data_IF_261637011710
#
_entry.id   IF_261637011710
#
_cell.length_a   1.000
_cell.length_b   1.000
_cell.length_c   1.000
_cell.angle_alpha   90.00
_cell.angle_beta   90.00
_cell.angle_gamma   90.00
#
_symmetry.space_group_name_H-M   'P 1'
#
loop_
_entity.id
_entity.type
_entity.pdbx_description
1 polymer ?
#
# COMPACT_ATOMS: atom_id res chain seq x y z
N UNK A 1 -68.67 -20.72 10.99
CA UNK A 1 -67.46 -21.17 10.14
C UNK A 1 -68.45 -20.86 8.78
N UNK A 2 -69.90 -21.77 8.29
CA UNK A 2 -69.81 -21.52 7.46
C UNK A 2 -70.25 -20.55 6.35
N UNK A 3 -70.77 -19.54 7.04
CA UNK A 3 -71.01 -17.81 6.33
C UNK A 3 -69.96 -17.54 5.60
N UNK A 4 -68.60 -17.61 6.28
CA UNK A 4 -67.47 -16.78 5.65
C UNK A 4 -67.33 -17.89 4.33
N UNK A 5 -67.10 -18.73 4.83
CA UNK A 5 -66.76 -19.78 3.36
C UNK A 5 -67.76 -19.48 1.95
N UNK A 6 -69.64 -19.31 2.58
CA UNK A 6 -70.22 -19.25 1.75
C UNK A 6 -69.96 -17.93 0.99
N UNK A 7 -69.72 -16.80 1.59
CA UNK A 7 -69.26 -15.67 1.10
C UNK A 7 -68.41 -15.71 0.17
N UNK A 8 -67.20 -16.49 0.75
CA UNK A 8 -65.47 -16.75 -0.25
C UNK A 8 -65.94 -16.87 -1.35
N UNK A 9 -67.05 -18.59 -1.78
CA UNK A 9 -67.63 -19.48 -2.78
C UNK A 9 -68.29 -18.61 -3.28
N UNK A 10 -69.14 -17.65 -3.46
CA UNK A 10 -69.73 -16.24 -3.88
C UNK A 10 -69.35 -14.93 -4.06
N UNK A 11 -67.89 -15.30 -4.15
CA UNK A 11 -67.12 -14.48 -4.54
C UNK A 11 -67.12 -12.65 -3.85
N UNK A 12 -68.27 -12.63 -2.78
CA UNK A 12 -68.09 -11.63 -1.50
C UNK A 12 -66.85 -11.65 -1.02
N UNK A 13 -66.58 -9.80 -0.91
CA UNK A 13 -64.87 -9.23 -0.04
C UNK A 13 -63.80 -9.77 -1.03
N UNK A 14 -62.98 -9.04 -0.85
CA UNK A 14 -61.48 -8.88 -1.55
C UNK A 14 -60.93 -10.35 -2.22
N UNK A 15 -60.89 -10.79 -0.77
CA UNK A 15 -60.36 -12.72 -1.09
C UNK A 15 -61.12 -13.22 -1.86
N UNK A 16 -62.76 -13.59 -1.73
CA UNK A 16 -63.81 -13.94 -2.42
C UNK A 16 -63.86 -13.86 -4.14
N UNK A 17 -63.45 -12.34 -4.40
CA UNK A 17 -63.34 -11.72 -5.74
C UNK A 17 -61.64 -12.16 -6.32
N UNK A 18 -60.58 -11.95 -5.85
CA UNK A 18 -59.84 -12.97 -6.07
C UNK A 18 -59.98 -14.40 -6.66
N UNK A 19 -60.32 -15.14 -6.07
CA UNK A 19 -60.70 -16.48 -5.74
C UNK A 19 -61.93 -16.75 -6.94
N UNK A 20 -62.84 -15.99 -7.09
CA UNK A 20 -63.84 -16.44 -8.30
C UNK A 20 -63.55 -15.55 -9.66
N UNK A 21 -63.10 -14.16 -9.90
CA UNK A 21 -62.79 -13.69 -10.67
C UNK A 21 -61.41 -13.92 -11.54
N UNK A 22 -61.99 -14.70 -12.45
CA UNK A 22 -60.61 -15.38 -13.27
C UNK A 22 -59.11 -13.95 -13.55
N UNK A 23 -60.08 -13.09 -14.46
CA UNK A 23 -58.91 -11.88 -14.29
C UNK A 23 -58.01 -11.30 -13.05
N UNK A 24 -58.68 -11.31 -12.11
CA UNK A 24 -58.28 -10.56 -10.74
C UNK A 24 -57.10 -11.96 -10.43
N UNK A 25 -57.41 -13.30 -10.25
CA UNK A 25 -56.80 -14.15 -10.10
C UNK A 25 -55.77 -14.67 -11.15
N UNK A 26 -55.64 -14.03 -12.37
CA UNK A 26 -54.62 -14.02 -13.31
C UNK A 26 -53.49 -12.65 -13.34
N UNK A 27 -53.83 -11.92 -12.66
CA UNK A 27 -53.46 -10.44 -12.23
C UNK A 27 -52.88 -10.75 -11.03
N UNK A 28 -52.91 -11.37 -9.70
CA UNK A 28 -52.55 -11.83 -8.99
C UNK A 28 -51.36 -12.84 -9.20
N UNK A 29 -51.86 -13.73 -9.90
CA UNK A 29 -50.66 -14.64 -10.50
C UNK A 29 -49.38 -13.99 -11.01
N UNK A 30 -49.61 -13.17 -11.87
CA UNK A 30 -48.67 -11.95 -12.80
C UNK A 30 -47.67 -11.49 -11.93
N UNK A 31 -48.76 -11.10 -10.66
CA UNK A 31 -47.60 -9.80 -9.80
C UNK A 31 -46.90 -10.85 -8.86
N UNK A 32 -47.02 -12.06 -8.71
CA UNK A 32 -46.31 -12.58 -7.68
C UNK A 32 -45.28 -13.17 -8.42
N UNK A 33 -45.61 -13.62 -9.62
CA UNK A 33 -44.57 -13.90 -10.77
C UNK A 33 -43.40 -12.60 -11.51
N UNK A 34 -43.95 -11.56 -11.39
CA UNK A 34 -43.14 -10.51 -11.24
C UNK A 34 -42.45 -10.16 -10.09
N UNK A 35 -42.96 -10.69 -9.12
CA UNK A 35 -42.45 -10.10 -7.65
C UNK A 35 -41.28 -11.20 -7.19
N UNK A 36 -41.63 -12.52 -7.86
CA UNK A 36 -40.28 -13.25 -7.92
C UNK A 36 -39.30 -13.51 -8.74
N UNK A 37 -39.44 -12.79 -10.09
CA UNK A 37 -38.38 -11.97 -10.85
C UNK A 37 -37.52 -11.10 -10.33
N UNK A 38 -38.08 -10.35 -9.87
CA UNK A 38 -37.38 -9.22 -8.67
C UNK A 38 -36.71 -9.40 -8.17
N UNK A 39 -37.20 -10.08 -7.22
CA UNK A 39 -36.23 -10.85 -6.05
C UNK A 39 -35.62 -11.25 -6.25
N UNK A 40 -35.28 -12.51 -7.34
CA UNK A 40 -34.62 -13.28 -8.43
C UNK A 40 -32.89 -12.30 -8.82
N UNK A 41 -33.53 -11.01 -9.09
CA UNK A 41 -32.54 -10.06 -9.63
C UNK A 41 -31.77 -9.50 -8.56
N UNK A 42 -32.62 -8.68 -7.81
CA UNK A 42 -32.49 -8.27 -5.94
C UNK A 42 -30.76 -9.68 -5.82
N UNK A 43 -31.25 -10.66 -5.65
CA UNK A 43 -30.62 -11.69 -5.28
C UNK A 43 -29.13 -11.86 -5.81
N UNK A 44 -29.00 -11.71 -6.98
CA UNK A 44 -28.19 -11.90 -8.32
C UNK A 44 -27.51 -10.66 -8.35
N UNK A 45 -27.52 -9.17 -7.81
CA UNK A 45 -27.42 -8.07 -7.74
C UNK A 45 -26.37 -7.94 -6.47
N UNK A 46 -27.22 -8.35 -5.57
CA UNK A 46 -26.46 -8.53 -4.07
C UNK A 46 -25.41 -9.45 -3.72
N UNK A 47 -25.01 -10.52 -5.00
CA UNK A 47 -23.97 -11.57 -4.79
C UNK A 47 -23.01 -10.77 -5.91
N UNK A 48 -23.20 -9.96 -6.88
CA UNK A 48 -22.24 -8.86 -7.60
C UNK A 48 -21.48 -8.13 -6.25
N UNK A 49 -22.64 -7.54 -5.79
CA UNK A 49 -22.03 -6.31 -4.20
C UNK A 49 -20.99 -7.16 -3.48
N UNK A 50 -21.38 -8.60 -3.28
CA UNK A 50 -20.45 -9.04 -2.46
C UNK A 50 -19.27 -9.85 -3.16
N UNK A 51 -19.48 -10.01 -4.39
CA UNK A 51 -18.23 -10.01 -4.58
C UNK A 51 -17.12 -8.62 -4.94
N UNK A 52 -17.83 -7.74 -4.86
CA UNK A 52 -16.84 -6.14 -4.68
C UNK A 52 -16.40 -6.32 -3.58
N UNK A 53 -17.35 -6.45 -2.21
CA UNK A 53 -16.46 -6.49 -1.23
C UNK A 53 -15.75 -7.27 -0.99
N UNK A 54 -15.65 -8.64 -1.64
CA UNK A 54 -14.04 -9.51 -1.69
C UNK A 54 -13.22 -9.12 -1.93
N UNK A 55 -13.51 -8.39 -3.07
CA UNK A 55 -12.31 -7.63 -3.88
C UNK A 55 -11.76 -6.48 -3.17
N UNK A 56 -12.36 -5.71 -2.06
CA UNK A 56 -11.97 -4.53 -1.74
C UNK A 56 -11.21 -5.24 0.10
N UNK A 57 -11.49 -6.64 0.47
CA UNK A 57 -10.45 -7.16 1.66
C UNK A 57 -9.00 -7.50 0.83
N UNK A 58 -9.18 -8.02 -0.47
CA UNK A 58 -7.92 -8.57 -1.04
C UNK A 58 -7.10 -6.91 -1.36
N UNK A 59 -7.88 -6.37 -1.74
CA UNK A 59 -7.28 -4.92 -2.17
C UNK A 59 -6.60 -4.17 -0.61
N UNK A 60 -6.89 -3.80 0.34
CA UNK A 60 -6.57 -4.12 1.69
C UNK A 60 -4.77 -5.08 1.64
N UNK A 61 -4.92 -6.30 1.74
CA UNK A 61 -4.46 -6.91 1.68
C UNK A 61 -3.02 -7.23 0.73
N UNK A 62 -3.12 -6.79 -0.47
CA UNK A 62 -1.98 -6.10 -1.62
C UNK A 62 -1.24 -5.01 -0.71
N UNK A 63 -2.25 -3.97 -0.87
CA UNK A 63 -1.65 -2.69 -0.09
C UNK A 63 -0.27 -2.81 1.37
N UNK A 64 -0.89 -3.92 1.87
CA UNK A 64 0.27 -4.39 2.78
C UNK A 64 1.44 -5.09 2.25
N UNK A 65 1.42 -5.48 1.64
CA UNK A 65 2.20 -6.71 0.82
C UNK A 65 3.57 -5.31 -0.01
N UNK A 66 2.25 -4.56 -1.06
CA UNK A 66 3.51 -3.28 -1.14
C UNK A 66 4.34 -2.39 -0.12
N UNK A 67 3.85 -2.35 0.83
CA UNK A 67 4.43 -1.83 1.51
C UNK A 67 5.57 -2.61 2.37
N UNK A 68 5.64 -3.45 2.58
CA UNK A 68 6.58 -4.55 2.84
C UNK A 68 7.42 -5.20 2.26
N UNK A 69 7.21 -5.00 0.17
CA UNK A 69 8.05 -5.17 -0.18
C UNK A 69 9.18 -3.83 -0.70
N UNK A 70 8.27 -2.85 -0.19
CA UNK A 70 9.08 -1.13 -0.42
C UNK A 70 10.11 -1.56 1.01
N UNK A 71 9.78 -1.95 2.19
CA UNK A 71 10.13 -2.26 3.05
C UNK A 71 12.22 -2.79 2.71
N UNK A 72 11.63 -4.35 2.17
CA UNK A 72 12.37 -5.12 1.55
C UNK A 72 13.49 -4.56 0.76
N UNK A 73 12.96 -3.26 -0.76
CA UNK A 73 14.07 -2.66 -1.02
C UNK A 73 14.79 -1.74 -0.19
N UNK A 74 14.19 -1.16 0.77
CA UNK A 74 14.96 -0.22 1.34
C UNK A 74 16.11 -1.48 1.92
N UNK A 75 16.01 -2.64 2.91
CA UNK A 75 17.04 -3.33 3.32
C UNK A 75 18.29 -3.65 2.30
N UNK A 76 17.67 -3.89 0.51
CA UNK A 76 18.30 -4.04 -0.09
C UNK A 76 19.39 -3.27 -0.15
N UNK A 77 18.98 -1.68 -0.53
CA UNK A 77 19.56 -0.69 -0.26
C UNK A 77 20.64 -0.60 0.88
N UNK A 78 20.36 -0.61 1.90
CA UNK A 78 20.93 -0.48 3.18
C UNK A 78 22.18 -1.57 2.69
N UNK A 79 21.89 -2.85 2.00
CA UNK A 79 22.85 -3.79 2.38
C UNK A 79 24.01 -3.36 1.60
N UNK A 80 23.55 -3.09 0.02
CA UNK A 80 24.50 -2.30 -0.82
C UNK A 80 25.21 -1.35 0.05
N UNK A 81 24.66 -0.03 0.56
CA UNK A 81 25.64 0.90 1.37
C UNK A 81 26.22 0.03 2.14
N UNK A 82 26.49 -1.30 2.70
CA UNK A 82 27.65 -1.50 3.86
C UNK A 82 28.30 -2.55 3.30
N UNK A 83 27.99 -2.71 1.75
CA UNK A 83 29.31 -3.12 0.90
C UNK A 83 29.76 -2.07 0.10
N UNK A 84 29.16 -0.95 0.06
CA UNK A 84 29.97 -0.01 -0.90
C UNK A 84 30.01 -0.25 -2.19
N UNK A 85 29.12 -1.33 -2.94
CA UNK A 85 28.92 -1.39 -4.18
C UNK A 85 27.38 -0.91 -4.20
N UNK A 86 26.54 -1.06 -5.49
CA UNK A 86 25.41 -0.24 -6.32
C UNK A 86 25.34 0.47 -6.28
N UNK A 87 24.05 1.51 -5.83
CA UNK A 87 23.94 2.59 -6.19
C UNK A 87 24.30 3.64 -5.24
N UNK A 88 25.07 3.49 -3.94
CA UNK A 88 25.91 3.87 -2.95
C UNK A 88 27.53 4.36 -3.78
N UNK A 89 27.77 3.32 -3.91
CA UNK A 89 29.24 3.51 -4.24
C UNK A 89 29.47 3.98 -5.90
N UNK A 90 28.69 4.58 -6.56
CA UNK A 90 28.03 5.00 -7.67
C UNK A 90 27.69 6.74 -7.69
N UNK A 91 27.18 7.13 -6.32
CA UNK A 91 27.38 8.47 -5.83
C UNK A 91 28.21 8.69 -5.40
N UNK A 92 29.20 8.18 -4.85
CA UNK A 92 30.34 8.41 -4.13
C UNK A 92 31.62 8.47 -5.52
N UNK A 93 31.81 7.61 -6.67
CA UNK A 93 32.44 7.47 -7.25
C UNK A 93 32.55 8.90 -8.59
N UNK A 94 31.71 9.44 -8.76
CA UNK A 94 31.22 10.17 -9.64
C UNK A 94 30.35 11.71 -9.61
N UNK A 95 29.83 11.83 -8.26
CA UNK A 95 29.49 13.13 -8.10
C UNK A 95 28.25 13.82 -8.90
N UNK A 96 26.98 14.44 -7.90
CA UNK A 96 26.07 14.89 -8.57
C UNK A 96 24.77 14.18 -9.76
N UNK A 97 25.02 12.95 -10.32
CA UNK A 97 23.72 12.81 -11.45
C UNK A 97 23.43 11.40 -10.66
N UNK A 98 23.77 11.06 -9.98
CA UNK A 98 23.55 9.92 -9.28
C UNK A 98 22.50 9.66 -7.74
N UNK A 99 23.53 10.87 -7.66
CA UNK A 99 22.84 11.74 -6.17
C UNK A 99 21.47 11.80 -6.14
N UNK A 100 20.57 12.45 -7.25
CA UNK A 100 19.59 12.64 -8.17
C UNK A 100 18.71 11.72 -8.05
N UNK A 101 19.21 10.61 -8.14
CA UNK A 101 18.67 9.01 -8.30
C UNK A 101 18.35 8.36 -7.43
N UNK A 102 19.26 8.09 -5.96
CA UNK A 102 18.99 8.09 -5.29
C UNK A 102 18.45 8.61 -4.54
N UNK A 103 17.99 10.26 -4.45
CA UNK A 103 16.76 11.01 -3.40
C UNK A 103 15.64 10.47 -4.36
N UNK A 104 15.58 10.82 -5.59
CA UNK A 104 14.17 9.95 -6.43
C UNK A 104 13.60 8.96 -5.96
N UNK A 105 14.32 7.83 -5.96
CA UNK A 105 14.24 6.61 -5.68
C UNK A 105 13.78 6.67 -4.14
N UNK A 106 14.57 7.34 -2.97
CA UNK A 106 13.95 7.50 -1.63
C UNK A 106 12.80 8.13 -1.36
N UNK A 107 12.71 9.54 -2.61
CA UNK A 107 11.31 9.82 -2.66
C UNK A 107 9.91 9.31 -2.99
N UNK A 108 10.28 8.63 -3.71
CA UNK A 108 9.30 8.01 -4.64
C UNK A 108 8.54 6.72 -3.65
N UNK A 109 9.69 5.93 -2.93
CA UNK A 109 9.51 5.30 -1.39
C UNK A 109 8.37 6.06 -0.37
N UNK A 110 9.16 7.18 0.18
CA UNK A 110 8.29 7.46 1.13
C UNK A 110 6.89 8.09 0.76
N UNK A 111 6.27 8.78 -0.67
CA UNK A 111 5.35 8.78 -1.18
C UNK A 111 4.13 7.70 -0.95
N UNK A 112 5.03 6.72 -2.04
CA UNK A 112 4.22 5.32 -2.86
C UNK A 112 3.54 4.75 -1.04
N UNK A 113 4.62 4.55 -0.17
CA UNK A 113 4.47 4.07 1.13
C UNK A 113 3.19 5.10 2.04
N UNK A 114 2.99 6.58 1.85
CA UNK A 114 2.27 7.63 2.39
C UNK A 114 1.09 7.32 1.57
N UNK A 115 1.11 7.11 0.27
CA UNK A 115 -0.33 6.98 -0.02
C UNK A 115 -1.14 5.61 -0.17
N UNK A 116 -0.32 4.91 -0.28
CA UNK A 116 -0.52 3.11 0.47
C UNK A 116 -1.24 3.09 1.69
N UNK A 117 -0.23 4.06 2.94
CA UNK A 117 -1.37 4.30 4.25
C UNK A 117 -2.72 4.82 3.96
N UNK A 118 -2.54 6.06 3.55
CA UNK A 118 -3.91 6.80 3.31
C UNK A 118 -4.59 5.86 2.65
N UNK A 119 -4.94 5.00 1.51
CA UNK A 119 -5.89 4.21 0.89
C UNK A 119 -5.95 3.08 1.36
N UNK A 120 -4.95 2.32 2.50
CA UNK A 120 -5.58 1.27 3.18
C UNK A 120 -6.58 1.81 4.02
N UNK A 121 -6.07 2.88 5.20
CA UNK A 121 -7.15 3.71 5.89
C UNK A 121 -8.39 3.86 5.92
N UNK A 122 -8.55 4.55 4.27
CA UNK A 122 -9.86 4.75 4.03
C UNK A 122 -10.65 3.76 3.22
N UNK A 123 -9.93 2.61 2.54
CA UNK A 123 -10.77 1.29 2.37
C UNK A 123 -11.09 0.40 3.78
N UNK A 124 -10.49 0.42 4.55
CA UNK A 124 -10.66 -0.28 5.86
C UNK A 124 -12.10 0.25 6.91
N UNK A 125 -11.80 1.70 6.65
CA UNK A 125 -12.59 2.63 7.17
C UNK A 125 -14.15 2.95 6.57
N UNK A 126 -14.37 2.54 5.34
CA UNK A 126 -15.63 2.23 4.47
C UNK A 126 -15.69 0.58 4.61
N UNK A 127 -14.79 -0.49 4.91
CA UNK A 127 -15.33 -2.00 4.87
C UNK A 127 -15.97 -2.30 6.77
N UNK A 128 -15.34 -0.83 7.56
CA UNK A 128 -15.84 -0.78 8.93
C UNK A 128 -17.22 -0.52 8.32
N UNK A 129 -17.98 0.77 8.16
CA UNK A 129 -18.97 1.32 7.70
C UNK A 129 -19.92 0.83 7.27
N UNK A 130 -19.67 -0.56 6.44
CA UNK A 130 -20.03 -1.20 5.93
C UNK A 130 -20.79 -2.67 6.56
N UNK A 131 -19.66 -2.72 7.48
CA UNK A 131 -20.20 -4.27 9.09
C UNK A 131 -21.28 -3.72 9.71
N UNK A 132 -21.93 -1.89 9.86
CA UNK A 132 -22.60 -1.46 10.63
C UNK A 132 -24.02 -1.68 9.18
N UNK A 133 -24.14 -1.93 8.13
CA UNK A 133 -24.85 -2.00 7.34
C UNK A 133 -25.88 -3.51 7.47
N UNK A 134 -27.02 -3.07 7.93
CA UNK A 134 -27.88 -4.42 8.24
C UNK A 134 -28.04 -5.28 7.03
N UNK A 135 -27.63 -4.89 5.99
CA UNK A 135 -28.44 -5.90 4.61
C UNK A 135 -26.58 -6.78 4.34
N UNK A 136 -25.61 -6.52 4.87
CA UNK A 136 -24.22 -6.88 5.01
C UNK A 136 -24.17 -7.88 6.17
N UNK A 137 -24.91 -7.98 6.79
CA UNK A 137 -24.33 -8.40 8.46
C UNK A 137 -24.06 -9.78 8.45
N UNK A 138 -25.01 -10.48 7.28
CA UNK A 138 -24.60 -12.01 7.51
C UNK A 138 -23.59 -12.18 6.75
N UNK A 139 -23.08 -11.30 5.78
CA UNK A 139 -21.95 -11.28 4.98
C UNK A 139 -20.72 -11.16 6.06
N UNK A 140 -20.65 -10.81 6.90
CA UNK A 140 -19.38 -10.00 7.88
C UNK A 140 -19.55 -11.44 9.19
N UNK A 141 -20.83 -11.52 9.26
CA UNK A 141 -20.64 -12.90 10.84
C UNK A 141 -20.32 -13.99 10.22
N UNK A 142 -20.49 -14.16 8.98
CA UNK A 142 -20.21 -16.18 8.36
C UNK A 142 -18.72 -16.43 8.09
N UNK A 143 -18.13 -14.85 7.81
CA UNK A 143 -16.59 -15.05 7.48
C UNK A 143 -15.34 -14.60 8.64
N UNK A 144 -15.76 -14.87 9.77
CA UNK A 144 -14.89 -13.68 10.47
C UNK A 144 -14.79 -12.65 10.88
N UNK A 145 -14.49 -12.15 11.31
CA UNK A 145 -13.61 -10.41 11.78
C UNK A 145 -12.86 -10.62 10.91
N UNK A 146 -11.96 -9.45 10.21
CA UNK A 146 -11.09 -8.84 10.12
C UNK A 146 -11.33 -7.58 11.06
N UNK A 147 -10.62 -6.81 11.70
CA UNK A 147 -10.35 -6.06 12.64
C UNK A 147 -9.88 -4.75 12.05
N UNK A 148 -10.19 -3.69 12.30
CA UNK A 148 -9.98 -2.37 11.82
C UNK A 148 -8.29 -2.18 12.61
N UNK A 149 -8.80 -2.13 13.53
CA UNK A 149 -7.25 -1.99 14.52
C UNK A 149 -6.28 -2.60 13.71
N UNK A 150 -6.25 -4.18 13.41
CA UNK A 150 -5.40 -4.87 13.51
C UNK A 150 -4.48 -4.49 12.18
N UNK A 151 -5.23 -3.82 11.08
CA UNK A 151 -4.37 -3.72 9.77
C UNK A 151 -3.64 -2.35 9.81
N UNK A 152 -4.36 -1.60 10.71
CA UNK A 152 -3.92 0.07 11.30
C UNK A 152 -2.10 -0.34 11.57
N UNK A 153 -2.31 -1.30 12.84
CA UNK A 153 -0.99 -1.30 13.31
C UNK A 153 -0.13 -1.67 12.08
N UNK A 154 0.01 -3.17 11.69
CA UNK A 154 0.56 -3.51 11.07
C UNK A 154 0.80 -2.72 10.26
N UNK A 155 0.51 -1.72 9.42
CA UNK A 155 0.79 -0.86 8.36
C UNK A 155 1.42 0.26 8.92
N UNK A 156 0.90 0.80 10.11
CA UNK A 156 2.20 1.85 10.63
C UNK A 156 3.23 1.03 11.27
N UNK A 157 3.25 -0.11 11.61
CA UNK A 157 4.60 -0.81 11.74
C UNK A 157 5.45 -0.60 10.72
N UNK A 158 4.86 -1.29 9.66
CA UNK A 158 5.61 -1.52 8.66
C UNK A 158 6.13 -0.18 8.04
N UNK A 159 5.47 0.70 8.09
CA UNK A 159 5.74 2.08 7.98
C UNK A 159 6.94 2.89 9.01
N UNK A 160 6.77 2.78 9.91
CA UNK A 160 7.84 3.16 11.08
C UNK A 160 8.87 2.71 10.60
N UNK A 161 8.99 1.37 10.84
CA UNK A 161 10.40 0.61 10.11
C UNK A 161 10.74 1.20 8.89
N UNK A 162 10.14 1.47 7.61
CA UNK A 162 10.57 1.96 6.50
C UNK A 162 11.13 3.07 7.21
N UNK A 163 10.53 4.06 7.96
CA UNK A 163 11.26 5.80 7.79
C UNK A 163 12.40 5.39 9.44
N UNK A 164 12.67 4.76 10.12
CA UNK A 164 13.71 4.37 10.19
C UNK A 164 14.71 4.09 9.72
N UNK A 165 14.61 3.18 8.63
CA UNK A 165 15.40 2.31 7.94
C UNK A 165 15.66 3.83 7.04
N UNK A 166 15.18 4.34 6.30
CA UNK A 166 15.18 5.78 5.40
C UNK A 166 16.45 6.89 6.41
N UNK A 167 16.18 6.81 7.14
CA UNK A 167 16.85 7.88 8.06
C UNK A 167 18.50 7.37 8.40
N UNK A 168 18.64 5.83 8.90
CA UNK A 168 20.01 5.28 8.66
C UNK A 168 20.55 5.36 7.60
N UNK A 169 19.71 5.32 6.49
CA UNK A 169 20.39 5.12 5.52
C UNK A 169 21.37 6.38 4.89
N UNK A 170 20.16 7.92 4.73
CA UNK A 170 20.30 9.01 4.97
C UNK A 170 21.82 9.27 6.10
N UNK A 171 21.74 8.35 6.97
CA UNK A 171 22.53 9.27 8.18
C UNK A 171 24.33 8.56 7.87
N UNK A 172 24.14 7.24 7.27
CA UNK A 172 25.39 6.71 6.66
C UNK A 172 26.20 7.28 5.71
N UNK A 173 24.82 7.69 4.78
CA UNK A 173 25.58 8.43 3.12
C UNK A 173 26.44 9.74 3.91
N UNK A 174 25.95 10.54 4.89
CA UNK A 174 26.61 11.77 5.33
C UNK A 174 27.97 10.98 6.01
N UNK A 175 28.16 10.26 6.52
CA UNK A 175 29.32 9.68 7.45
C UNK A 175 29.97 9.23 6.16
N UNK A 176 29.82 8.70 5.22
CA UNK A 176 30.68 8.11 4.07
C UNK A 176 31.40 9.88 3.18
N UNK A 177 30.24 10.56 2.93
CA UNK A 177 31.01 11.72 2.40
C UNK A 177 31.98 12.25 2.99
N UNK A 178 31.91 12.28 4.55
CA UNK A 178 32.38 13.00 5.45
C UNK A 178 33.60 12.38 5.34
N UNK A 179 33.96 11.01 5.52
CA UNK A 179 35.08 10.24 5.17
C UNK A 179 36.47 10.04 4.05
N UNK A 180 35.33 10.33 2.55
CA UNK A 180 36.33 10.84 1.67
C UNK A 180 36.45 11.93 0.96
N UNK A 181 35.98 13.00 1.85
CA UNK A 181 36.74 13.98 2.04
C UNK A 181 37.85 14.61 2.63
N UNK A 182 38.17 13.70 3.72
CA UNK A 182 38.99 13.27 4.71
C UNK A 182 40.32 12.58 4.34
N UNK A 183 39.93 11.47 2.96
CA UNK A 183 40.40 10.82 2.42
C UNK A 183 41.38 11.59 1.03
N UNK A 184 40.75 12.58 0.43
CA UNK A 184 41.07 13.65 -0.59
C UNK A 184 42.03 14.24 -0.14
N UNK A 185 41.34 14.87 1.02
CA UNK A 185 42.71 15.92 1.56
C UNK A 185 43.89 15.30 2.05
N UNK A 186 44.14 14.08 3.13
CA UNK A 186 45.20 13.68 2.95
C UNK A 186 45.91 12.99 1.80
N UNK A 187 45.84 12.52 0.90
CA UNK A 187 45.97 12.83 -0.53
C UNK A 187 46.87 13.66 -1.06
N UNK A 188 45.66 14.86 -1.04
CA UNK A 188 46.75 15.93 -1.34
C UNK A 188 47.50 16.63 -0.21
N UNK A 189 47.36 16.66 0.63
CA UNK A 189 48.63 16.47 1.64
C UNK A 189 50.02 15.90 1.87
N UNK A 190 49.62 14.57 1.29
CA UNK A 190 50.71 13.87 1.32
C UNK A 190 51.55 13.83 -0.39
N UNK A 191 51.07 14.33 -1.28
CA UNK A 191 51.38 14.32 -2.68
C UNK A 191 51.89 15.64 -2.48
N UNK A 192 51.47 16.62 -1.49
CA UNK A 192 52.58 18.32 -1.34
C UNK A 192 53.62 18.06 -1.07
N UNK A 193 53.63 17.50 0.32
CA UNK A 193 54.67 16.55 0.85
C UNK A 193 55.63 16.16 0.34
N UNK A 194 55.51 15.16 -0.81
CA UNK A 194 56.53 14.42 -1.72
C UNK A 194 57.01 15.22 -2.82
N UNK A 195 56.34 16.40 -3.54
CA UNK A 195 56.97 17.60 -4.17
C UNK A 195 57.47 18.37 -3.70
N UNK A 196 57.34 18.79 -2.43
CA UNK A 196 58.05 19.57 -1.37
C UNK A 196 60.01 18.82 -1.43
N UNK A 197 59.60 17.54 -0.83
CA UNK A 197 60.92 16.93 -0.71
C UNK A 197 61.55 16.74 -1.73
N UNK A 198 60.99 16.20 -2.94
CA UNK A 198 61.96 16.31 -4.47
C UNK A 198 62.51 17.68 -4.46
N UNK A 199 61.63 18.59 -4.57
CA UNK A 199 62.03 19.88 -4.60
C UNK A 199 63.38 20.53 -3.77
N UNK A 200 63.56 19.51 -2.80
CA UNK A 200 64.33 20.08 -1.92
C UNK A 200 66.03 19.23 -2.27
N UNK A 201 65.82 17.95 -2.95
CA UNK A 201 66.10 16.83 -2.90
C UNK A 201 67.03 17.70 -4.50
N UNK A 202 66.72 18.46 -5.02
CA UNK A 202 67.16 19.07 -6.40
C UNK A 202 68.26 20.41 -6.28
N UNK A 203 67.57 20.75 -5.19
CA UNK A 203 68.53 22.13 -4.83
C UNK A 203 69.38 21.71 -3.45
N UNK A 204 69.00 20.84 -3.21
CA UNK A 204 70.68 19.70 -2.10
C UNK A 204 71.29 19.48 -3.41
N UNK A 205 71.06 18.66 -4.20
CA UNK A 205 72.39 17.86 -5.59
C UNK A 205 72.59 19.23 -6.05
N UNK A 206 72.41 21.08 -6.06
CA UNK A 206 73.53 21.85 -6.40
C UNK A 206 74.26 22.74 -5.86
N UNK A 207 74.82 21.79 -4.53
CA UNK A 207 75.22 22.58 -3.86
C UNK A 207 76.78 21.58 -3.47
N UNK A 208 76.86 20.72 -4.07
CA UNK A 208 78.09 20.00 -4.17
C UNK A 208 78.43 19.62 -6.03
N UNK A 209 79.50 19.69 -6.35
CA UNK A 209 81.12 19.73 -6.54
C UNK A 209 81.36 21.07 -6.89
N UNK A 210 82.23 21.93 -6.49
CA UNK A 210 83.54 22.76 -7.19
C UNK A 210 84.24 22.64 -5.85
N UNK A 211 85.27 21.63 -6.49
CA UNK A 211 86.71 21.61 -6.02
C UNK A 211 87.67 22.74 -6.90
#
# INVERSE_FOLDING_TARGET
MSEIFEKINKGEGTVGKILTDEKLYNQATELTKRADQSLSSIIAELEKVSEIFKGLGSGVSEVILNVNNAVAQVDTIISEVHQGRGMLGQVLMEGSRYDSLFTITMTEIQKTSADARLAASRLAENMEALKHNWLFKSYFEERGYWDKAEYEDRIDASLRELDEKIKLIEKRIEVLRKLEEKEIVGDKDMFAQIKASEMNIKKGKTKEFNY
#
